data_IF_799348823999
#
_entry.id   IF_799348823999
#
_cell.length_a   1.000
_cell.length_b   1.000
_cell.length_c   1.000
_cell.angle_alpha   90.00
_cell.angle_beta   90.00
_cell.angle_gamma   90.00
#
_symmetry.space_group_name_H-M   'P 1'
#
loop_
_entity.id
_entity.type
_entity.pdbx_description
1 polymer ?
#
# COMPACT_ATOMS: atom_id res chain seq x y z
N UNK A 1 -28.92 39.81 -36.78
CA UNK A 1 -27.84 39.02 -36.85
C UNK A 1 -28.42 37.44 -35.32
N UNK A 2 -29.08 36.46 -36.46
CA UNK A 2 -29.57 35.50 -35.57
C UNK A 2 -28.34 34.10 -36.55
N UNK A 3 -28.20 32.69 -36.04
CA UNK A 3 -27.13 31.98 -36.83
C UNK A 3 -26.18 32.01 -37.13
N UNK A 4 -25.00 32.37 -35.70
CA UNK A 4 -24.07 32.08 -35.83
C UNK A 4 -23.09 31.52 -34.15
N UNK A 5 -24.38 30.92 -33.53
CA UNK A 5 -24.44 30.16 -31.67
C UNK A 5 -23.80 28.83 -31.73
N UNK A 6 -24.00 27.98 -32.63
CA UNK A 6 -24.19 26.74 -32.80
C UNK A 6 -22.77 25.30 -32.99
N UNK A 7 -22.11 26.23 -33.55
CA UNK A 7 -20.66 25.05 -34.31
C UNK A 7 -19.49 25.14 -33.88
N UNK A 8 -19.13 25.73 -32.65
CA UNK A 8 -17.79 25.92 -32.29
C UNK A 8 -17.42 24.86 -30.67
N UNK A 9 -18.53 24.13 -30.33
CA UNK A 9 -18.43 23.52 -29.16
C UNK A 9 -17.92 22.01 -29.45
N UNK A 10 -17.95 21.96 -30.49
CA UNK A 10 -18.30 20.21 -30.68
C UNK A 10 -16.18 19.73 -31.02
N UNK A 11 -15.23 20.60 -30.46
CA UNK A 11 -14.18 20.05 -30.37
C UNK A 11 -14.16 19.09 -29.38
N UNK A 12 -14.65 17.69 -29.73
CA UNK A 12 -14.82 16.25 -29.33
C UNK A 12 -13.24 16.51 -28.46
N UNK A 13 -13.16 16.58 -27.13
CA UNK A 13 -12.12 16.11 -25.97
C UNK A 13 -11.82 14.74 -26.08
N UNK A 14 -11.15 13.89 -27.44
CA UNK A 14 -10.70 12.89 -27.25
C UNK A 14 -10.39 12.36 -26.05
N UNK A 15 -11.08 11.94 -25.35
CA UNK A 15 -10.91 10.72 -23.77
C UNK A 15 -9.33 10.52 -24.38
N UNK A 16 -7.88 11.08 -23.67
CA UNK A 16 -7.10 10.50 -23.73
C UNK A 16 -6.90 8.91 -23.22
N UNK A 17 -6.18 8.10 -24.59
CA UNK A 17 -6.91 6.56 -24.55
C UNK A 17 -5.74 6.53 -23.43
N UNK A 18 -6.10 6.00 -21.94
CA UNK A 18 -5.09 5.81 -20.73
C UNK A 18 -4.54 4.95 -21.08
N UNK A 19 -3.33 5.29 -21.18
CA UNK A 19 -2.09 4.05 -21.48
C UNK A 19 -2.21 3.51 -20.33
N UNK A 20 -2.65 4.27 -18.90
CA UNK A 20 -2.65 3.27 -17.37
C UNK A 20 -3.45 2.00 -17.39
N UNK A 21 -3.55 1.08 -18.88
CA UNK A 21 -4.56 0.33 -18.03
C UNK A 21 -3.38 -1.08 -17.41
N UNK A 22 -3.49 -0.88 -16.12
CA UNK A 22 -2.24 -2.19 -15.23
C UNK A 22 -3.34 -3.44 -15.40
N UNK A 23 -1.97 -4.38 -16.05
CA UNK A 23 -2.95 -5.78 -16.22
C UNK A 23 -3.73 -6.48 -14.71
N UNK A 24 -4.66 -6.72 -14.98
CA UNK A 24 -5.74 -7.07 -13.71
C UNK A 24 -5.55 -7.64 -12.91
N UNK A 25 -4.84 -8.94 -13.83
CA UNK A 25 -4.26 -10.12 -13.08
C UNK A 25 -2.73 -9.88 -12.09
N UNK A 26 -2.01 -8.83 -12.81
CA UNK A 26 -0.53 -8.16 -11.94
C UNK A 26 -1.34 -7.51 -10.96
N UNK A 27 -2.44 -6.59 -10.78
CA UNK A 27 -2.82 -6.15 -9.78
C UNK A 27 -3.77 -6.86 -8.96
N UNK A 28 -4.32 -7.98 -9.06
CA UNK A 28 -4.62 -8.83 -8.32
C UNK A 28 -4.19 -9.42 -7.29
N UNK A 29 -2.73 -9.65 -8.43
CA UNK A 29 -1.56 -10.77 -7.70
C UNK A 29 -0.87 -10.03 -6.67
N UNK A 30 -0.64 -8.37 -6.94
CA UNK A 30 0.08 -7.63 -5.97
C UNK A 30 -0.68 -7.83 -4.92
N UNK A 31 -1.90 -7.10 -4.46
CA UNK A 31 -3.01 -7.18 -3.79
C UNK A 31 -3.32 -8.07 -3.11
N UNK A 32 -2.94 -9.79 -3.40
CA UNK A 32 -2.63 -11.12 -2.64
C UNK A 32 -1.85 -10.37 -1.80
N UNK A 33 -0.47 -10.12 -2.43
CA UNK A 33 1.09 -10.18 -1.83
C UNK A 33 0.84 -9.09 -0.51
N UNK A 34 -0.22 -7.88 -0.55
CA UNK A 34 -0.54 -7.14 0.27
C UNK A 34 -1.28 -7.61 1.41
N UNK A 35 -1.89 -7.84 1.14
CA UNK A 35 -2.91 -8.59 2.01
C UNK A 35 -2.10 -10.34 3.14
N UNK A 36 -1.11 -10.93 2.18
CA UNK A 36 -0.17 -12.25 2.65
C UNK A 36 0.44 -11.04 3.83
N UNK A 37 1.31 -10.32 3.30
CA UNK A 37 1.84 -9.35 4.24
C UNK A 37 0.90 -8.95 5.97
N UNK A 38 -0.50 -8.42 5.13
CA UNK A 38 -0.75 -8.01 6.50
C UNK A 38 -1.28 -8.58 7.05
N UNK A 39 -1.53 -10.18 6.56
CA UNK A 39 -1.89 -10.92 7.77
C UNK A 39 -0.69 -11.52 8.70
N UNK A 40 0.48 -11.23 8.33
CA UNK A 40 1.86 -11.89 8.66
C UNK A 40 1.90 -10.61 9.96
N UNK A 41 1.41 -9.45 9.30
CA UNK A 41 2.34 -8.32 10.57
C UNK A 41 0.68 -8.37 11.40
N UNK A 42 -0.36 -8.96 11.56
CA UNK A 42 -1.47 -8.93 12.19
C UNK A 42 -1.00 -10.04 13.59
N UNK A 43 -0.56 -10.93 12.82
CA UNK A 43 -0.04 -12.46 13.58
C UNK A 43 0.63 -12.38 14.12
N UNK A 44 1.84 -11.93 14.36
CA UNK A 44 2.88 -11.57 14.51
C UNK A 44 3.12 -9.84 15.91
N UNK A 45 1.66 -9.12 15.53
CA UNK A 45 1.24 -8.25 16.42
C UNK A 45 0.84 -8.82 17.63
N UNK A 46 0.26 -9.96 17.85
CA UNK A 46 -0.69 -10.65 18.87
C UNK A 46 0.08 -10.86 19.88
N UNK A 47 1.65 -11.15 20.19
CA UNK A 47 1.85 -11.65 20.97
C UNK A 47 2.76 -10.31 22.33
N UNK A 48 2.20 -8.85 21.81
CA UNK A 48 2.05 -7.30 22.25
C UNK A 48 1.14 -6.85 22.57
N UNK A 49 0.10 -7.70 22.87
CA UNK A 49 -1.18 -7.07 23.52
C UNK A 49 -1.03 -6.10 24.95
N UNK A 50 -0.26 -6.20 25.28
CA UNK A 50 0.21 -6.37 26.53
C UNK A 50 1.49 -5.25 27.27
N UNK A 51 2.00 -4.92 27.18
CA UNK A 51 3.48 -4.29 27.37
C UNK A 51 3.74 -2.65 27.20
N UNK A 52 4.88 -2.12 28.19
CA UNK A 52 4.88 -0.82 28.09
C UNK A 52 5.93 -0.30 26.72
N UNK A 53 6.42 -0.89 26.30
CA UNK A 53 7.33 -1.38 25.06
C UNK A 53 6.96 -0.12 24.20
N UNK A 54 7.63 0.80 23.58
CA UNK A 54 7.01 1.57 22.95
C UNK A 54 6.93 1.20 21.09
N UNK A 55 5.50 1.06 20.74
CA UNK A 55 4.99 0.66 19.91
C UNK A 55 5.75 0.47 18.41
N UNK A 56 6.35 1.76 18.30
CA UNK A 56 7.53 1.47 16.88
C UNK A 56 8.62 0.50 17.10
N UNK A 57 8.74 0.55 18.45
CA UNK A 57 9.92 -0.60 18.58
C UNK A 57 9.46 -1.92 18.63
N UNK A 58 8.51 -2.59 18.63
CA UNK A 58 7.79 -3.36 18.54
C UNK A 58 7.24 -3.69 16.91
N UNK A 59 6.90 -2.70 16.34
CA UNK A 59 6.90 -2.38 15.13
C UNK A 59 7.58 -3.33 13.86
N UNK A 60 8.86 -2.73 14.13
CA UNK A 60 10.23 -3.30 13.69
C UNK A 60 10.45 -4.15 13.81
N UNK A 61 10.80 -4.97 14.67
CA UNK A 61 10.62 -6.63 14.96
C UNK A 61 9.74 -7.40 14.11
N UNK A 62 8.36 -7.01 14.28
CA UNK A 62 7.07 -7.24 13.41
C UNK A 62 7.49 -7.44 12.01
N UNK A 63 7.73 -6.44 11.64
CA UNK A 63 8.35 -6.12 10.14
C UNK A 63 9.43 -6.65 9.78
N UNK A 64 10.38 -7.53 10.76
CA UNK A 64 11.60 -7.97 10.43
C UNK A 64 11.38 -9.23 10.08
N UNK A 65 9.95 -9.64 11.27
CA UNK A 65 9.10 -11.23 11.23
C UNK A 65 8.96 -11.46 10.07
N UNK A 66 7.65 -10.44 9.28
CA UNK A 66 7.41 -10.33 8.32
C UNK A 66 8.34 -10.14 6.82
N UNK A 67 9.53 -9.90 6.98
CA UNK A 67 10.67 -9.42 5.90
C UNK A 67 10.47 -10.27 4.43
N UNK A 68 9.76 -11.46 4.41
CA UNK A 68 9.73 -12.46 3.66
C UNK A 68 8.38 -12.10 2.76
N UNK A 69 7.25 -11.77 2.80
CA UNK A 69 6.10 -11.35 2.26
C UNK A 69 6.67 -9.97 1.92
N UNK A 70 7.08 -8.52 2.63
CA UNK A 70 7.48 -7.83 2.39
C UNK A 70 8.31 -7.94 0.76
N UNK A 71 9.17 -8.37 0.53
CA UNK A 71 10.24 -8.62 -0.14
C UNK A 71 9.82 -9.44 -1.86
N UNK A 72 8.57 -10.26 -1.18
CA UNK A 72 7.65 -10.80 -2.20
C UNK A 72 6.97 -9.66 -2.73
N UNK A 73 6.18 -8.78 -1.81
CA UNK A 73 5.85 -7.23 -2.21
C UNK A 73 6.43 -6.90 -2.99
N UNK A 74 7.72 -6.17 -2.91
CA UNK A 74 8.85 -5.40 -3.31
C UNK A 74 9.06 -5.69 -4.74
N UNK A 75 8.84 -7.40 -4.75
CA UNK A 75 9.40 -7.92 -6.01
C UNK A 75 8.50 -8.33 -7.46
N UNK A 76 7.25 -7.59 -6.35
CA UNK A 76 5.77 -8.08 -7.82
C UNK A 76 5.85 -6.47 -8.09
N UNK A 77 6.06 -5.02 -7.19
CA UNK A 77 5.73 -3.76 -7.33
C UNK A 77 6.75 -3.32 -8.08
N UNK A 78 7.61 -3.87 -7.87
CA UNK A 78 9.42 -3.29 -8.36
C UNK A 78 10.11 -3.90 -9.29
N UNK A 79 9.12 -3.83 -10.32
CA UNK A 79 10.01 -4.83 -11.13
C UNK A 79 11.18 -4.44 -12.27
N UNK A 80 11.26 -2.89 -11.76
CA UNK A 80 12.29 -1.93 -12.43
C UNK A 80 13.46 -1.55 -11.41
N UNK A 81 13.24 -2.38 -10.34
CA UNK A 81 14.27 -2.00 -8.98
C UNK A 81 14.85 -0.46 -8.71
N UNK A 82 13.42 0.45 -8.57
CA UNK A 82 13.37 1.61 -8.30
C UNK A 82 13.79 1.50 -6.67
N UNK A 83 14.88 2.06 -5.85
CA UNK A 83 14.95 2.24 -4.42
C UNK A 83 14.03 2.84 -3.94
N UNK A 84 13.36 3.71 -4.70
CA UNK A 84 12.66 4.62 -4.04
C UNK A 84 11.08 4.36 -3.77
N UNK A 85 10.91 2.89 -4.63
CA UNK A 85 9.77 2.46 -4.17
C UNK A 85 10.00 1.22 -3.05
N UNK A 86 10.93 0.53 -3.68
CA UNK A 86 11.35 -0.22 -2.14
C UNK A 86 11.72 0.21 -0.96
N UNK A 87 11.66 1.68 -0.72
CA UNK A 87 11.78 2.69 0.90
C UNK A 87 10.21 2.48 0.99
N UNK A 88 9.61 3.04 -0.21
CA UNK A 88 8.14 3.21 0.29
C UNK A 88 7.18 1.84 0.57
N UNK A 89 7.42 0.74 0.18
CA UNK A 89 7.08 -0.68 0.67
C UNK A 89 6.89 -0.78 1.85
N UNK A 90 8.97 -0.64 2.19
CA UNK A 90 9.37 -1.04 3.58
C UNK A 90 8.47 0.22 4.77
N UNK A 91 8.60 1.64 4.40
CA UNK A 91 7.77 2.39 5.31
C UNK A 91 6.60 2.22 5.41
N UNK A 92 5.56 1.82 4.15
CA UNK A 92 4.44 1.35 4.75
C UNK A 92 4.08 0.37 5.36
N UNK A 93 5.18 -0.53 5.23
CA UNK A 93 5.07 -1.66 6.20
C UNK A 93 5.37 -1.94 7.31
N UNK A 94 6.10 -0.73 7.91
CA UNK A 94 6.59 -0.65 9.07
C UNK A 94 5.70 0.20 9.70
N UNK A 95 4.64 1.63 9.16
CA UNK A 95 3.70 1.71 9.46
C UNK A 95 2.46 0.85 9.65
N UNK A 96 1.99 -0.16 9.22
CA UNK A 96 1.04 -1.33 9.39
C UNK A 96 1.62 -2.03 10.39
N UNK A 97 2.85 -2.01 10.29
CA UNK A 97 2.88 -2.95 11.76
C UNK A 97 3.07 -2.01 13.16
N UNK A 98 3.48 -0.72 13.15
CA UNK A 98 2.58 -0.09 14.18
C UNK A 98 1.42 0.33 14.32
N UNK A 99 0.49 -0.06 13.57
CA UNK A 99 -0.81 -0.06 13.44
C UNK A 99 -1.39 -1.24 13.97
N UNK A 100 -0.85 -2.23 13.59
CA UNK A 100 -1.33 -3.73 14.32
C UNK A 100 -0.82 -3.84 15.41
N UNK A 101 0.29 -3.07 15.76
CA UNK A 101 0.60 -3.35 17.65
C UNK A 101 -0.36 -2.73 18.35
N UNK A 102 -0.51 -1.15 18.11
CA UNK A 102 -1.67 -0.86 18.48
C UNK A 102 -3.13 -1.10 18.75
N UNK A 103 -3.51 -1.88 17.17
CA UNK A 103 -4.93 -2.11 17.41
C UNK A 103 -4.79 -3.65 18.75
N UNK A 104 -3.52 -4.21 18.74
CA UNK A 104 -3.43 -5.43 19.51
C UNK A 104 -4.01 -5.10 21.07
N UNK A 105 -3.46 -4.04 21.42
CA UNK A 105 -3.47 -2.88 22.42
C UNK A 105 -4.90 -2.20 22.84
N UNK A 106 -5.57 -2.25 21.98
CA UNK A 106 -6.82 -1.61 21.76
C UNK A 106 -6.60 0.08 22.15
N UNK A 107 -5.45 0.55 21.32
CA UNK A 107 -5.14 1.57 21.16
C UNK A 107 -5.37 2.10 19.53
N UNK A 108 -5.77 3.29 20.14
CA UNK A 108 -6.44 4.04 18.17
C UNK A 108 -5.06 4.49 17.50
N UNK A 109 -4.92 4.69 16.28
CA UNK A 109 -3.70 5.06 15.35
C UNK A 109 -3.90 6.50 15.76
N UNK A 110 -2.24 7.53 16.43
CA UNK A 110 -2.53 8.70 15.90
C UNK A 110 -2.48 9.09 14.83
N UNK A 111 -3.17 9.81 13.81
CA UNK A 111 -3.02 10.04 12.60
C UNK A 111 -1.96 11.06 11.75
#
# INVERSE_FOLDING_TARGET
MRILVVVLTLSLGACSANSHYSDPRLVSTINKTYQARDACLAKNAVPYVSGDTDPSSIARAVSLSCQAETDKLISLSNPKRDPAITAAIRRDTEQRATGYVLKARGEVLPY
#
